data_IF_509087967312
#
_entry.id   IF_509087967312
#
_cell.length_a   1.000
_cell.length_b   1.000
_cell.length_c   1.000
_cell.angle_alpha   90.00
_cell.angle_beta   90.00
_cell.angle_gamma   90.00
#
_symmetry.space_group_name_H-M   'P 1'
#
loop_
_entity.id
_entity.type
_entity.pdbx_description
1 polymer ?
#
# COMPACT_ATOMS: atom_id res chain seq x y z
N UNK A 1 13.84 15.18 11.95
CA UNK A 1 13.95 13.93 11.08
C UNK A 1 12.22 14.05 10.70
N UNK A 2 12.33 13.74 9.47
CA UNK A 2 10.81 13.80 9.26
C UNK A 2 9.91 12.57 9.69
N UNK A 3 10.22 11.07 10.14
CA UNK A 3 10.11 9.75 10.72
C UNK A 3 10.68 9.67 11.56
N UNK A 4 9.77 9.53 12.79
CA UNK A 4 9.81 9.23 14.27
C UNK A 4 10.62 7.63 14.40
N UNK A 5 11.35 7.24 15.55
CA UNK A 5 11.99 5.99 15.63
C UNK A 5 11.23 5.26 16.26
N UNK A 6 10.73 4.10 15.08
CA UNK A 6 10.36 2.86 15.77
C UNK A 6 10.88 1.40 16.45
N UNK A 7 11.32 1.30 17.45
CA UNK A 7 11.95 0.05 17.86
C UNK A 7 11.33 -1.41 17.48
N UNK A 8 10.30 -1.74 17.13
CA UNK A 8 9.67 -2.85 16.05
C UNK A 8 9.72 -2.47 14.78
N UNK A 9 10.15 -1.89 14.14
CA UNK A 9 10.25 -2.01 12.78
C UNK A 9 10.69 -3.14 12.07
N UNK A 10 11.99 -3.53 12.61
CA UNK A 10 13.02 -4.76 12.15
C UNK A 10 11.97 -5.98 12.28
N UNK A 11 11.44 -5.76 13.38
CA UNK A 11 10.42 -7.46 13.64
C UNK A 11 9.45 -7.31 12.62
N UNK A 12 8.69 -5.81 12.88
CA UNK A 12 7.52 -5.88 11.61
C UNK A 12 7.92 -6.28 9.90
N UNK A 13 8.95 -6.15 9.79
CA UNK A 13 9.32 -6.35 8.55
C UNK A 13 9.56 -7.42 8.22
N UNK A 14 10.37 -8.45 9.03
CA UNK A 14 10.66 -9.90 9.12
C UNK A 14 8.96 -10.57 9.14
N UNK A 15 7.91 -9.89 9.83
CA UNK A 15 6.64 -10.47 9.98
C UNK A 15 5.84 -10.43 8.89
N UNK A 16 6.24 -9.25 7.97
CA UNK A 16 4.75 -8.91 7.09
C UNK A 16 5.60 -9.39 6.27
N UNK A 17 6.93 -9.80 5.69
CA UNK A 17 7.37 -10.08 5.07
C UNK A 17 7.69 -11.85 4.87
N UNK A 18 7.73 -12.53 5.63
CA UNK A 18 7.06 -13.82 6.59
C UNK A 18 5.72 -14.27 5.54
N UNK A 19 4.51 -12.92 6.01
CA UNK A 19 3.53 -13.64 5.87
C UNK A 19 2.89 -13.46 4.24
N UNK A 20 3.56 -12.26 3.83
CA UNK A 20 3.65 -12.20 2.37
C UNK A 20 4.33 -13.57 1.86
N UNK A 21 5.57 -13.74 2.20
CA UNK A 21 5.78 -15.22 1.20
C UNK A 21 5.11 -16.36 1.69
N UNK A 22 4.60 -16.57 2.55
CA UNK A 22 3.33 -18.00 2.73
C UNK A 22 2.48 -17.46 1.54
N UNK A 23 1.70 -16.26 1.59
CA UNK A 23 0.53 -15.82 0.90
C UNK A 23 0.95 -16.17 -0.40
N UNK A 24 2.43 -15.86 -0.77
CA UNK A 24 2.62 -15.97 -2.58
C UNK A 24 3.01 -17.62 -2.57
N UNK A 25 3.51 -18.18 -1.51
CA UNK A 25 3.22 -19.73 -2.29
C UNK A 25 2.00 -20.41 -2.22
N UNK A 26 1.55 -19.88 -0.99
CA UNK A 26 0.06 -20.49 -1.47
C UNK A 26 -0.45 -20.29 -2.56
N UNK A 27 -0.64 -19.06 -3.15
CA UNK A 27 -1.15 -18.45 -4.63
C UNK A 27 0.03 -19.37 -5.39
N UNK A 28 0.90 -19.43 -5.76
CA UNK A 28 1.70 -20.01 -6.65
C UNK A 28 1.56 -21.56 -7.07
N UNK A 29 1.04 -22.06 -5.58
CA UNK A 29 0.92 -23.51 -5.99
C UNK A 29 -0.52 -23.97 -5.66
N UNK A 30 -1.03 -22.96 -6.50
CA UNK A 30 -2.68 -23.03 -6.18
C UNK A 30 -3.06 -23.68 -5.15
N UNK A 31 -3.20 -23.70 -3.48
CA UNK A 31 -3.21 -24.08 -3.01
C UNK A 31 -5.00 -24.06 -2.62
N UNK A 32 -5.82 -25.44 -2.20
CA UNK A 32 -7.38 -25.52 -1.84
C UNK A 32 -7.19 -24.85 -1.04
N UNK A 33 -7.33 -24.18 0.18
CA UNK A 33 -7.12 -23.12 1.21
C UNK A 33 -6.90 -21.86 0.39
N UNK A 34 -6.36 -21.67 -0.45
CA UNK A 34 -7.00 -19.93 -1.03
C UNK A 34 -7.77 -20.35 -1.87
N UNK A 35 -8.38 -20.85 -2.80
CA UNK A 35 -9.59 -21.13 -3.33
C UNK A 35 -10.39 -20.78 -2.84
N UNK A 36 -11.05 -21.42 -1.84
CA UNK A 36 -11.91 -21.65 -0.63
C UNK A 36 -12.27 -20.43 0.08
N UNK A 37 -10.99 -19.86 0.44
CA UNK A 37 -10.72 -17.93 1.18
C UNK A 37 -11.46 -17.33 0.12
N UNK A 38 -10.94 -17.57 -1.26
CA UNK A 38 -11.03 -16.51 -2.55
C UNK A 38 -12.66 -16.47 -3.32
N UNK A 39 -12.83 -17.86 -3.40
CA UNK A 39 -14.39 -18.03 -3.96
C UNK A 39 -15.64 -17.39 -2.22
N UNK A 40 -15.30 -17.80 -1.13
CA UNK A 40 -15.82 -17.54 0.05
C UNK A 40 -16.07 -16.25 0.29
N UNK A 41 -15.09 -15.31 0.18
CA UNK A 41 -14.93 -14.08 0.23
C UNK A 41 -15.81 -13.53 -1.18
N UNK A 42 -15.39 -13.25 -2.57
CA UNK A 42 -16.24 -12.88 -3.91
C UNK A 42 -18.30 -13.72 -3.59
N UNK A 43 -18.28 -14.43 -2.78
CA UNK A 43 -19.88 -14.73 -2.49
C UNK A 43 -20.02 -13.58 -1.06
N UNK A 44 -19.10 -13.54 -0.38
CA UNK A 44 -19.63 -12.34 0.55
C UNK A 44 -19.33 -10.69 0.22
N UNK A 45 -18.92 -10.78 -0.48
CA UNK A 45 -18.85 -9.46 -1.08
C UNK A 45 -19.68 -8.93 -2.38
N UNK A 46 -19.80 -10.17 -3.31
CA UNK A 46 -20.82 -10.05 -3.93
C UNK A 46 -22.24 -10.09 -3.58
N UNK A 47 -22.43 -10.81 -2.82
CA UNK A 47 -24.14 -11.44 -2.78
C UNK A 47 -24.99 -11.15 -0.79
N UNK A 48 -23.85 -10.78 0.06
CA UNK A 48 -24.02 -10.64 1.04
C UNK A 48 -23.82 -9.59 2.14
N UNK A 49 -23.13 -8.90 0.86
CA UNK A 49 -22.73 -7.22 1.83
C UNK A 49 -24.15 -5.92 1.63
N UNK A 50 -24.52 -5.89 2.72
CA UNK A 50 -25.91 -4.95 3.29
C UNK A 50 -25.36 -3.93 2.04
N UNK A 51 -26.76 -3.40 1.47
CA UNK A 51 -26.73 -2.16 0.49
C UNK A 51 -26.08 -1.19 0.99
N UNK A 52 -26.32 -0.40 2.30
CA UNK A 52 -25.25 0.68 2.59
C UNK A 52 -24.16 0.37 2.71
N UNK A 53 -23.87 -0.78 2.62
CA UNK A 53 -21.90 -0.89 2.66
C UNK A 53 -21.65 -0.70 1.40
N UNK A 54 -22.72 -1.29 0.36
CA UNK A 54 -22.43 -1.18 -0.83
C UNK A 54 -22.24 0.11 -1.80
N UNK A 55 -22.94 1.09 -1.20
CA UNK A 55 -23.03 2.38 -1.73
C UNK A 55 -21.79 2.89 -1.04
N UNK A 56 -21.35 2.51 0.08
CA UNK A 56 -19.81 3.11 0.63
C UNK A 56 -18.55 2.28 -0.48
N UNK A 57 -18.94 1.16 -1.09
CA UNK A 57 -17.63 0.83 -1.59
C UNK A 57 -17.94 1.08 -2.70
N UNK A 58 -19.52 1.59 -3.37
CA UNK A 58 -19.27 1.94 -4.61
C UNK A 58 -18.25 3.77 -4.77
N UNK A 59 -18.42 4.42 -3.68
CA UNK A 59 -18.05 5.82 -3.52
C UNK A 59 -16.53 5.69 -3.72
N UNK A 60 -16.16 4.58 -2.55
CA UNK A 60 -14.62 4.41 -2.59
C UNK A 60 -13.81 3.49 -3.94
N UNK A 61 -15.11 3.22 -4.56
CA UNK A 61 -14.24 2.85 -6.02
C UNK A 61 -14.00 3.53 -6.74
N UNK A 62 -15.15 4.83 -6.73
CA UNK A 62 -14.29 6.37 -7.79
C UNK A 62 -12.62 6.38 -7.74
N UNK A 63 -12.31 6.04 -6.37
CA UNK A 63 -11.07 5.96 -6.35
C UNK A 63 -10.25 4.84 -6.71
N UNK A 64 -10.43 4.05 -7.26
CA UNK A 64 -10.15 2.31 -8.10
C UNK A 64 -9.46 3.46 -9.75
N UNK A 65 -9.15 4.33 -9.66
CA UNK A 65 -8.19 4.62 -10.60
C UNK A 65 -6.69 4.90 -10.25
N UNK A 66 -5.45 4.71 -11.32
CA UNK A 66 -4.20 4.59 -10.78
C UNK A 66 -3.80 5.68 -11.57
N UNK A 67 -4.49 7.05 -12.14
CA UNK A 67 -4.17 8.51 -12.39
C UNK A 67 -4.73 8.91 -11.23
N UNK A 68 -5.58 8.78 -10.60
CA UNK A 68 -6.15 9.46 -9.30
C UNK A 68 -5.00 9.35 -7.82
N UNK A 69 -4.30 8.17 -8.05
CA UNK A 69 -3.05 7.61 -6.98
C UNK A 69 -2.22 8.02 -7.70
N UNK A 70 -1.82 8.61 -9.06
CA UNK A 70 -0.33 9.45 -9.34
C UNK A 70 -1.13 10.99 -8.77
N UNK A 71 -2.05 11.55 -9.07
CA UNK A 71 -2.38 12.87 -9.21
C UNK A 71 -2.37 13.16 -7.29
N UNK A 72 -2.80 12.25 -6.44
CA UNK A 72 -2.21 12.36 -5.20
C UNK A 72 -0.85 11.74 -4.55
N UNK A 73 -0.28 11.34 -5.61
CA UNK A 73 1.23 11.02 -5.33
C UNK A 73 2.28 12.22 -5.80
N UNK A 74 1.56 12.95 -6.61
CA UNK A 74 2.34 14.08 -7.42
C UNK A 74 1.76 15.07 -6.32
N UNK A 75 0.91 15.23 -5.80
CA UNK A 75 0.12 16.30 -4.85
C UNK A 75 0.82 16.46 -3.87
N UNK A 76 0.81 15.27 -3.19
CA UNK A 76 2.07 14.99 -2.13
C UNK A 76 3.85 14.82 -1.74
N UNK A 77 3.94 15.30 -3.24
CA UNK A 77 5.67 15.33 -3.47
C UNK A 77 5.44 16.84 -3.96
N UNK A 78 4.37 17.64 -4.63
CA UNK A 78 4.13 19.32 -4.36
C UNK A 78 4.01 19.33 -2.88
N UNK A 79 3.44 18.86 -1.76
CA UNK A 79 3.35 19.67 -0.67
C UNK A 79 4.77 19.52 0.00
N UNK A 80 5.58 18.12 0.29
CA UNK A 80 6.96 18.10 0.50
C UNK A 80 8.08 19.10 -0.18
N UNK A 81 7.99 19.55 -1.15
CA UNK A 81 8.44 20.23 -1.99
C UNK A 81 8.26 21.93 -1.40
N UNK A 82 7.08 22.55 -1.58
CA UNK A 82 6.61 23.64 -0.45
C UNK A 82 7.40 23.75 0.70
N UNK A 83 6.95 22.63 1.67
CA UNK A 83 7.41 23.02 2.92
C UNK A 83 9.02 22.47 2.88
N UNK A 84 9.49 22.54 1.75
CA UNK A 84 11.15 22.96 1.82
C UNK A 84 11.82 21.59 2.33
N UNK A 85 11.08 20.12 1.96
CA UNK A 85 11.49 18.73 2.17
C UNK A 85 11.97 18.27 1.05
N UNK A 86 12.97 18.97 0.15
CA UNK A 86 13.11 17.70 -0.92
C UNK A 86 13.68 16.68 -0.88
N UNK A 87 14.45 16.29 0.07
CA UNK A 87 14.81 14.99 0.03
C UNK A 87 13.84 13.85 0.59
N UNK A 88 13.27 14.51 1.04
CA UNK A 88 11.64 13.40 1.41
C UNK A 88 11.19 13.54 0.35
N UNK A 89 10.75 14.47 -0.26
CA UNK A 89 10.03 14.50 -1.72
C UNK A 89 10.51 13.81 -2.79
N UNK A 90 11.86 13.72 -3.11
CA UNK A 90 12.58 12.41 -3.86
C UNK A 90 12.72 11.37 -3.26
N UNK A 91 12.71 11.12 -2.16
CA UNK A 91 12.82 9.51 -2.11
C UNK A 91 11.21 9.48 -1.85
N UNK A 92 10.10 9.94 -1.61
CA UNK A 92 8.46 9.38 -1.86
C UNK A 92 8.61 8.85 -3.50
N UNK A 93 9.12 9.90 -4.45
CA UNK A 93 8.80 9.60 -5.51
C UNK A 93 9.54 8.24 -5.90
N UNK A 94 10.73 8.28 -5.68
CA UNK A 94 11.65 6.83 -6.05
C UNK A 94 11.10 5.60 -5.21
N UNK A 95 10.55 5.87 -3.92
CA UNK A 95 9.71 4.77 -3.33
C UNK A 95 8.34 4.40 -3.83
N UNK A 96 7.80 5.26 -4.43
CA UNK A 96 6.21 4.42 -4.91
C UNK A 96 6.90 4.17 -6.63
N UNK A 97 7.51 4.35 -7.47
CA UNK A 97 7.74 4.17 -8.43
C UNK A 97 8.11 2.64 -8.36
N UNK A 98 9.37 2.52 -7.26
CA UNK A 98 10.36 0.94 -7.38
C UNK A 98 9.12 0.46 -6.55
N UNK A 99 8.02 0.83 -6.14
CA UNK A 99 7.17 -0.41 -4.75
C UNK A 99 6.58 -1.14 -6.15
N UNK A 100 6.04 -0.34 -7.10
CA UNK A 100 5.34 -0.49 -7.98
C UNK A 100 6.03 -1.51 -9.16
N UNK A 101 6.93 -1.17 -8.89
CA UNK A 101 8.03 -2.09 -10.24
C UNK A 101 8.07 -3.69 -9.57
N UNK A 102 8.32 -3.77 -8.37
CA UNK A 102 8.83 -4.70 -7.44
C UNK A 102 7.35 -5.35 -7.14
N UNK A 103 6.63 -4.85 -6.86
CA UNK A 103 4.87 -5.53 -7.34
C UNK A 103 5.09 -6.07 -8.52
N UNK A 104 4.82 -5.42 -9.64
CA UNK A 104 5.23 -6.06 -11.23
C UNK A 104 5.77 -7.31 -10.75
N UNK A 105 7.33 -7.33 -10.76
CA UNK A 105 7.91 -8.20 -11.24
C UNK A 105 7.64 -9.45 -9.80
N UNK A 106 7.18 -9.14 -8.98
CA UNK A 106 6.37 -10.44 -8.04
C UNK A 106 5.27 -10.71 -8.56
N UNK A 107 4.18 -9.85 -9.12
CA UNK A 107 3.44 -10.70 -9.60
C UNK A 107 3.47 -11.48 -11.33
N UNK A 108 4.67 -10.98 -11.87
CA UNK A 108 4.66 -11.92 -13.09
C UNK A 108 5.38 -12.61 -12.76
N UNK A 109 6.23 -13.27 -11.78
CA UNK A 109 6.80 -14.64 -10.82
C UNK A 109 5.84 -15.49 -9.96
N UNK A 110 4.83 -14.66 -9.37
CA UNK A 110 3.61 -15.72 -9.01
C UNK A 110 2.83 -15.70 -10.30
N UNK A 111 2.57 -15.46 -11.06
CA UNK A 111 1.13 -15.75 -11.96
C UNK A 111 1.80 -15.88 -13.60
N UNK A 112 2.85 -15.78 -13.93
CA UNK A 112 3.13 -16.01 -14.91
C UNK A 112 3.00 -17.75 -15.07
N UNK A 113 2.04 -18.54 -15.90
CA UNK A 113 1.93 -19.77 -16.18
C UNK A 113 2.03 -20.25 -17.30
N UNK A 114 2.74 -21.47 -17.94
CA UNK A 114 3.20 -21.77 -19.43
C UNK A 114 2.29 -23.32 -19.69
N UNK A 115 1.30 -22.83 -19.37
CA UNK A 115 0.02 -24.04 -19.81
C UNK A 115 -0.79 -23.40 -20.70
N UNK A 116 -0.47 -24.02 -21.72
CA UNK A 116 -1.04 -23.50 -23.06
C UNK A 116 -0.53 -22.28 -23.48
N UNK A 117 0.48 -21.71 -23.75
CA UNK A 117 1.32 -20.54 -24.26
C UNK A 117 1.45 -19.58 -22.76
N UNK A 118 1.85 -18.29 -23.07
CA UNK A 118 2.68 -17.73 -22.18
C UNK A 118 1.18 -17.02 -21.52
N UNK A 119 0.42 -17.18 -20.62
CA UNK A 119 -0.44 -15.92 -20.19
C UNK A 119 0.06 -15.25 -18.66
N UNK A 120 -0.53 -14.45 -18.15
CA UNK A 120 -0.80 -13.49 -16.87
C UNK A 120 -1.86 -14.45 -16.22
N UNK A 121 -1.52 -15.05 -15.05
CA UNK A 121 -3.13 -14.87 -14.12
C UNK A 121 -3.37 -13.52 -13.32
N UNK A 122 -4.70 -13.37 -12.27
CA UNK A 122 -4.73 -12.57 -11.64
C UNK A 122 -3.50 -11.80 -10.79
N UNK A 123 -3.57 -10.38 -11.05
CA UNK A 123 -2.62 -9.55 -10.47
C UNK A 123 -2.91 -9.53 -8.63
N UNK A 124 -1.47 -10.03 -8.46
CA UNK A 124 -1.34 -10.75 -6.85
C UNK A 124 0.08 -9.97 -6.75
N UNK A 125 0.42 -9.24 -5.72
CA UNK A 125 -0.28 -8.41 -5.17
C UNK A 125 -1.10 -7.49 -6.00
N UNK A 126 -2.56 -6.99 -5.43
CA UNK A 126 -2.54 -5.97 -5.80
C UNK A 126 -1.94 -4.67 -6.26
N UNK A 127 -1.68 -3.74 -7.24
CA UNK A 127 -0.47 -2.67 -7.44
C UNK A 127 -1.04 -1.58 -7.17
N UNK A 128 -2.43 -1.78 -7.53
CA UNK A 128 -3.55 -0.15 -6.96
C UNK A 128 -3.56 0.01 -5.92
N UNK A 129 -4.08 -0.97 -4.97
CA UNK A 129 -4.17 -1.35 -3.38
C UNK A 129 -3.14 -1.13 -2.55
N UNK A 130 -2.03 -1.57 -3.32
CA UNK A 130 -0.62 -1.55 -2.10
C UNK A 130 0.07 -0.09 -2.66
N UNK A 131 -0.13 0.77 -3.80
CA UNK A 131 -0.03 2.27 -4.01
C UNK A 131 -0.77 3.02 -2.96
N UNK A 132 -2.32 2.73 -2.68
CA UNK A 132 -3.21 3.49 -1.69
C UNK A 132 -2.64 3.48 -0.76
N UNK A 133 -1.94 2.21 -0.13
CA UNK A 133 -1.80 2.15 1.31
C UNK A 133 -0.71 2.63 1.16
N UNK A 134 0.99 3.24 0.79
CA UNK A 134 1.70 3.71 0.83
C UNK A 134 1.48 4.86 0.90
N UNK A 135 0.34 5.36 -0.10
CA UNK A 135 0.05 7.36 -0.35
C UNK A 135 -0.53 6.87 1.52
N UNK A 136 -1.45 6.54 1.48
CA UNK A 136 -2.40 6.65 2.91
C UNK A 136 -1.08 6.63 4.53
N UNK A 137 -0.29 5.38 4.74
CA UNK A 137 0.83 5.86 5.20
C UNK A 137 1.72 6.76 5.59
N UNK A 138 2.24 7.01 4.05
CA UNK A 138 2.42 9.20 4.34
C UNK A 138 1.70 10.19 4.66
N UNK A 139 0.27 10.12 4.58
CA UNK A 139 -0.75 10.62 5.15
C UNK A 139 -0.42 10.28 6.63
N UNK A 140 -0.27 9.37 7.53
CA UNK A 140 -0.41 8.82 8.28
C UNK A 140 0.55 9.19 9.20
N UNK A 141 1.95 8.92 8.85
CA UNK A 141 3.03 9.36 9.43
C UNK A 141 3.64 10.47 9.05
N UNK A 142 3.51 11.16 8.45
CA UNK A 142 4.25 12.22 7.98
C UNK A 142 3.21 13.28 8.47
N UNK A 143 2.18 13.28 7.81
CA UNK A 143 1.26 14.63 7.62
C UNK A 143 -0.10 14.52 9.29
N UNK A 144 -0.13 13.67 9.70
CA UNK A 144 -1.30 13.38 10.55
C UNK A 144 -0.85 13.78 11.79
N UNK A 145 0.09 13.33 12.39
CA UNK A 145 1.05 13.74 13.62
C UNK A 145 1.13 15.17 14.17
N UNK A 146 1.24 15.82 12.75
CA UNK A 146 1.50 17.22 12.40
C UNK A 146 0.62 18.56 12.42
N UNK A 147 -0.61 17.79 11.73
CA UNK A 147 -1.97 18.69 11.11
C UNK A 147 -2.56 18.63 12.91
N UNK A 148 -2.69 17.28 13.45
CA UNK A 148 -3.53 16.95 14.79
C UNK A 148 -2.46 16.85 16.13
N UNK A 149 -2.64 18.04 17.24
CA UNK A 149 -1.95 17.43 17.97
C UNK A 149 -2.57 16.68 19.06
N UNK A 150 -3.88 17.25 18.85
CA UNK A 150 -4.92 16.31 20.25
C UNK A 150 -5.04 14.65 19.11
N UNK A 151 -4.64 13.81 20.24
CA UNK A 151 -4.11 11.94 20.12
C UNK A 151 -5.73 11.83 19.72
N UNK A 152 -7.18 12.06 20.64
CA UNK A 152 -8.47 11.58 20.40
C UNK A 152 -8.90 11.91 18.72
N UNK A 153 -8.61 12.99 18.04
CA UNK A 153 -9.18 13.32 16.49
C UNK A 153 -7.98 12.43 15.99
N UNK A 154 -6.69 12.50 16.32
CA UNK A 154 -5.20 11.84 15.52
C UNK A 154 -6.49 10.11 15.26
N UNK A 155 -6.75 9.93 16.71
CA UNK A 155 -7.01 8.05 16.02
C UNK A 155 -8.24 8.03 15.51
N UNK A 156 -9.32 9.03 15.61
CA UNK A 156 -10.55 9.30 14.82
C UNK A 156 -10.19 9.50 13.36
N UNK A 157 -9.10 10.11 12.56
CA UNK A 157 -8.89 10.23 11.26
C UNK A 157 -8.09 8.98 10.97
N UNK A 158 -7.33 8.30 11.57
CA UNK A 158 -6.66 7.09 11.53
C UNK A 158 -7.37 5.93 11.62
N UNK A 159 -8.77 5.93 12.07
CA UNK A 159 -9.22 4.85 12.19
C UNK A 159 -10.55 5.35 10.66
N UNK A 160 -10.43 6.16 10.32
CA UNK A 160 -11.08 6.69 9.07
C UNK A 160 -10.56 6.00 7.42
N UNK A 161 -8.86 6.15 8.24
CA UNK A 161 -7.74 6.09 7.12
C UNK A 161 -8.15 4.54 7.12
N UNK A 162 -7.86 3.83 7.59
CA UNK A 162 -8.25 2.40 7.33
C UNK A 162 -9.47 2.02 6.92
N UNK A 163 -10.37 2.38 7.17
CA UNK A 163 -11.64 2.12 6.74
C UNK A 163 -11.77 2.85 5.43
N UNK A 164 -11.49 3.46 5.49
CA UNK A 164 -11.09 3.89 3.52
C UNK A 164 -10.04 3.26 2.61
N UNK A 165 -9.38 2.51 3.19
CA UNK A 165 -8.74 1.70 2.61
C UNK A 165 -9.46 0.15 2.49
N UNK A 166 -9.68 -0.62 3.06
CA UNK A 166 -11.01 -1.70 3.55
C UNK A 166 -11.82 -1.23 2.45
N UNK A 167 -12.63 -0.03 2.79
CA UNK A 167 -13.59 0.40 1.37
C UNK A 167 -13.09 0.20 0.03
N UNK A 168 -12.08 0.78 -0.54
CA UNK A 168 -11.17 -0.04 -1.49
C UNK A 168 -10.79 -0.93 -1.76
N UNK A 169 -10.27 -1.50 -0.76
CA UNK A 169 -10.34 -3.15 -1.14
C UNK A 169 -11.68 -3.44 -1.57
N UNK A 170 -12.32 -3.56 -0.88
CA UNK A 170 -14.14 -4.19 -1.61
C UNK A 170 -14.25 -3.89 -2.45
N UNK A 171 -14.14 -2.73 -2.96
CA UNK A 171 -14.55 -1.92 -4.19
C UNK A 171 -13.80 -2.95 -5.52
N UNK A 172 -12.26 -3.03 -4.83
CA UNK A 172 -11.57 -3.50 -6.44
C UNK A 172 -12.16 -5.08 -6.55
N UNK A 173 -12.46 -5.79 -5.09
CA UNK A 173 -12.94 -6.88 -5.27
C UNK A 173 -14.43 -7.27 -5.87
N UNK A 174 -14.96 -6.16 -5.96
CA UNK A 174 -16.41 -6.04 -6.38
C UNK A 174 -16.31 -5.67 -7.50
N UNK A 175 -15.65 -4.54 -7.61
CA UNK A 175 -15.64 -3.29 -9.43
C UNK A 175 -14.88 -4.93 -10.41
N UNK A 176 -13.38 -5.05 -9.79
CA UNK A 176 -12.37 -5.82 -10.54
C UNK A 176 -12.20 -6.83 -10.79
N UNK A 177 -13.03 -8.08 -9.89
CA UNK A 177 -12.69 -8.80 -9.96
C UNK A 177 -11.75 -9.77 -9.19
N UNK A 178 -11.04 -8.92 -7.89
CA UNK A 178 -9.95 -8.92 -7.54
C UNK A 178 -10.01 -9.98 -6.60
N UNK A 179 -9.39 -11.03 -6.26
CA UNK A 179 -9.29 -12.38 -5.43
C UNK A 179 -8.89 -11.75 -4.03
N UNK A 180 -9.35 -11.98 -3.07
CA UNK A 180 -8.96 -11.59 -1.59
C UNK A 180 -7.66 -11.91 -1.22
N UNK A 181 -7.08 -12.89 -1.92
CA UNK A 181 -5.27 -13.32 -1.73
C UNK A 181 -4.57 -11.88 -2.40
N UNK A 182 -5.08 -11.82 -3.48
CA UNK A 182 -4.70 -10.25 -4.01
C UNK A 182 -5.04 -9.42 -3.23
N UNK A 183 -5.83 -8.86 -2.62
CA UNK A 183 -5.70 -7.87 -1.58
C UNK A 183 -5.14 -7.80 -0.22
N UNK A 184 -4.97 -9.24 0.42
CA UNK A 184 -3.78 -9.67 1.26
C UNK A 184 -2.74 -9.49 0.98
N UNK A 185 -2.31 -9.88 0.08
CA UNK A 185 -1.00 -9.66 -0.97
C UNK A 185 -0.88 -8.05 -0.66
N UNK A 186 -1.59 -7.42 -1.55
CA UNK A 186 -1.63 -5.91 -1.49
C UNK A 186 -1.12 -5.18 -0.01
N UNK A 187 -2.02 -5.51 0.91
CA UNK A 187 -1.91 -5.06 2.17
C UNK A 187 -0.29 -5.97 2.83
N UNK A 188 0.09 -6.89 2.95
CA UNK A 188 1.22 -7.69 3.68
C UNK A 188 2.25 -6.65 2.65
N UNK A 189 2.44 -6.76 1.01
CA UNK A 189 3.23 -5.97 0.49
C UNK A 189 3.69 -4.53 0.54
N UNK A 190 2.43 -3.85 0.90
CA UNK A 190 2.47 -2.78 0.90
C UNK A 190 3.09 -2.04 2.37
N UNK A 191 2.77 -2.58 3.42
CA UNK A 191 3.03 -2.73 4.56
C UNK A 191 4.46 -2.97 4.94
N UNK A 192 4.99 -3.89 4.03
CA UNK A 192 6.64 -4.31 4.51
C UNK A 192 7.31 -3.42 3.67
N UNK A 193 6.68 -3.24 1.98
CA UNK A 193 7.63 -2.21 1.94
C UNK A 193 7.86 -0.48 2.30
N UNK A 194 6.42 -0.58 2.90
CA UNK A 194 6.43 0.75 3.57
C UNK A 194 7.39 1.05 4.74
N UNK A 195 7.30 0.20 5.82
CA UNK A 195 8.26 0.19 7.04
C UNK A 195 9.86 -0.34 6.37
N UNK A 196 10.41 -1.16 4.85
CA UNK A 196 11.27 -1.14 4.53
C UNK A 196 11.94 0.26 4.06
N UNK A 197 11.30 1.08 3.63
CA UNK A 197 11.23 2.46 2.60
C UNK A 197 11.52 3.46 3.76
N UNK A 198 11.13 3.10 4.79
CA UNK A 198 11.11 4.55 5.99
C UNK A 198 12.79 4.11 6.72
N UNK A 199 13.02 2.79 6.90
CA UNK A 199 13.90 2.37 7.31
C UNK A 199 15.46 2.95 5.86
N UNK A 200 15.29 2.82 4.80
CA UNK A 200 15.92 3.20 4.08
C UNK A 200 16.13 4.96 4.48
N UNK A 201 15.14 5.61 4.15
CA UNK A 201 14.97 6.72 4.42
C UNK A 201 15.87 7.08 5.73
N UNK A 202 15.78 6.73 6.97
CA UNK A 202 16.44 7.33 8.12
C UNK A 202 17.61 6.64 8.15
N UNK A 203 18.34 6.19 7.67
CA UNK A 203 19.71 5.51 7.15
C UNK A 203 20.59 6.74 6.52
N UNK A 204 19.83 6.75 5.33
CA UNK A 204 20.89 7.75 4.59
C UNK A 204 20.09 9.08 4.35
N UNK A 205 18.66 9.86 4.83
CA UNK A 205 18.74 11.41 4.95
C UNK A 205 19.48 12.27 5.32
N UNK A 206 20.24 11.99 6.85
CA UNK A 206 21.66 12.61 6.33
C UNK A 206 22.43 12.46 6.03
N UNK A 207 22.99 12.01 5.44
CA UNK A 207 23.90 11.61 4.61
C UNK A 207 23.69 12.27 3.26
N UNK A 208 22.83 12.06 2.61
CA UNK A 208 21.80 13.11 1.12
C UNK A 208 21.42 14.38 1.60
N UNK A 209 21.52 14.20 3.11
CA UNK A 209 21.04 16.31 3.27
C UNK A 209 22.74 16.95 2.92
N UNK A 210 23.41 15.93 3.48
CA UNK A 210 25.54 16.37 3.86
C UNK A 210 25.89 16.63 2.29
N UNK A 211 25.22 15.77 1.59
CA UNK A 211 26.00 15.43 0.33
C UNK A 211 25.42 16.71 -0.48
N UNK A 212 23.99 16.40 -0.91
CA UNK A 212 23.07 17.52 -1.71
C UNK A 212 22.99 18.89 -1.27
N UNK A 213 23.31 19.00 0.23
CA UNK A 213 23.24 20.84 0.42
C UNK A 213 21.84 21.03 0.41
N UNK A 214 20.75 20.14 0.55
CA UNK A 214 19.72 20.75 0.29
C UNK A 214 19.18 20.49 1.90
N UNK A 215 17.64 21.55 2.10
CA UNK A 215 16.62 21.02 3.34
C UNK A 215 17.61 22.16 4.34
N UNK A 216 17.64 22.99 4.62
CA UNK A 216 18.17 23.56 5.89
C UNK A 216 17.75 23.61 6.67
N UNK A 217 18.70 23.32 7.39
CA UNK A 217 18.83 22.90 9.06
C UNK A 217 18.18 23.68 9.94
N UNK A 218 17.19 23.41 10.03
CA UNK A 218 16.61 23.67 11.80
C UNK A 218 16.90 23.03 12.50
#
# INVERSE_FOLDING_TARGET
MLIEPDKFRKVLILIFSGLFLILAIQVRFNLLFMHVLDDGAELAVRHLLPQTVQSWVSLAGICNHYWLAALFTVGLACLLYWVNYKIAMGWLLVTQLLALFVAAVVTVLLQLQWHNGVHLGPMVPDLLSSWWLQILAVLFVIFLPRLMTQLKWRLVVQGCIILFWCLLALARMQQNHLSLSSELGALLFGYFWWQLSEQQYRKHAKHWREVLKIDTSI
#
